data_IF_241776817287
#
_entry.id   IF_241776817287
#
_cell.length_a   1.000
_cell.length_b   1.000
_cell.length_c   1.000
_cell.angle_alpha   90.00
_cell.angle_beta   90.00
_cell.angle_gamma   90.00
#
_symmetry.space_group_name_H-M   'P 1'
#
loop_
_entity.id
_entity.type
_entity.pdbx_description
1 polymer ?
#
# COMPACT_ATOMS: atom_id res chain seq x y z
N UNK A 1 -29.51 19.81 -23.64
CA UNK A 1 -29.01 18.96 -23.02
C UNK A 1 -29.53 17.74 -23.51
N UNK A 2 -30.76 17.40 -23.99
CA UNK A 2 -31.66 16.55 -24.72
C UNK A 2 -31.44 16.45 -26.06
N UNK A 3 -30.99 17.30 -26.74
CA UNK A 3 -30.07 17.45 -28.29
C UNK A 3 -29.20 16.51 -28.31
N UNK A 4 -27.73 16.60 -27.31
CA UNK A 4 -26.39 16.15 -27.56
C UNK A 4 -26.83 15.38 -27.18
N UNK A 5 -27.53 14.65 -26.11
CA UNK A 5 -27.91 13.15 -25.74
C UNK A 5 -28.66 12.24 -26.75
N UNK A 6 -29.45 12.91 -27.65
CA UNK A 6 -30.19 12.29 -28.58
C UNK A 6 -28.96 11.56 -29.71
N UNK A 7 -28.43 12.79 -30.23
CA UNK A 7 -27.25 12.93 -31.30
C UNK A 7 -26.61 12.19 -30.97
N UNK A 8 -25.40 11.48 -29.27
CA UNK A 8 -24.66 10.76 -29.24
C UNK A 8 -25.21 9.62 -28.58
N UNK A 9 -26.28 9.36 -28.75
CA UNK A 9 -27.16 8.18 -28.19
C UNK A 9 -27.05 7.74 -26.60
N UNK A 10 -26.71 8.98 -25.64
CA UNK A 10 -26.52 9.10 -24.59
C UNK A 10 -27.41 9.33 -23.21
N UNK A 11 -27.77 8.91 -22.12
CA UNK A 11 -28.78 9.30 -21.27
C UNK A 11 -28.29 10.84 -20.91
N UNK A 12 -29.55 12.04 -20.65
CA UNK A 12 -29.42 13.08 -20.96
C UNK A 12 -28.54 13.85 -19.07
N UNK A 13 -28.84 12.73 -18.32
CA UNK A 13 -27.79 12.94 -17.21
C UNK A 13 -26.60 12.36 -17.22
N UNK A 14 -25.81 11.57 -18.10
CA UNK A 14 -24.92 11.41 -17.92
C UNK A 14 -23.87 12.66 -19.20
N UNK A 15 -24.65 13.45 -20.13
CA UNK A 15 -24.59 14.72 -20.41
C UNK A 15 -24.25 15.70 -19.43
N UNK A 16 -25.22 16.00 -19.12
CA UNK A 16 -25.33 16.63 -17.76
C UNK A 16 -24.59 16.96 -16.60
N UNK A 17 -23.83 15.27 -16.20
CA UNK A 17 -22.91 15.16 -15.71
C UNK A 17 -21.64 15.72 -15.98
N UNK A 18 -21.35 15.03 -17.19
CA UNK A 18 -19.93 15.54 -17.73
C UNK A 18 -19.57 17.00 -18.30
N UNK A 19 -20.55 17.68 -18.71
CA UNK A 19 -20.57 18.97 -18.73
C UNK A 19 -20.31 19.78 -17.54
N UNK A 20 -20.65 19.00 -16.16
CA UNK A 20 -20.52 19.73 -14.84
C UNK A 20 -18.85 19.47 -14.87
N UNK A 21 -18.39 18.63 -15.13
CA UNK A 21 -16.87 18.02 -14.89
C UNK A 21 -16.19 18.87 -15.65
N UNK A 22 -16.62 19.08 -16.76
CA UNK A 22 -15.63 19.96 -17.92
C UNK A 22 -15.73 21.28 -17.33
N UNK A 23 -16.74 21.76 -16.40
CA UNK A 23 -17.28 23.40 -16.12
C UNK A 23 -16.28 23.24 -15.21
N UNK A 24 -16.22 22.53 -14.16
CA UNK A 24 -15.47 22.23 -13.03
C UNK A 24 -14.08 22.62 -13.36
N UNK A 25 -13.23 21.21 -13.75
CA UNK A 25 -12.05 20.69 -14.24
C UNK A 25 -11.34 21.44 -15.27
N UNK A 26 -12.14 21.86 -16.12
CA UNK A 26 -11.65 22.24 -17.49
C UNK A 26 -11.41 21.21 -18.30
N UNK A 27 -11.01 20.17 -17.79
CA UNK A 27 -10.75 18.97 -18.56
C UNK A 27 -11.82 17.73 -19.14
N UNK A 28 -11.80 16.96 -20.17
CA UNK A 28 -12.35 16.67 -21.02
C UNK A 28 -12.22 14.90 -20.34
N UNK A 29 -10.83 14.86 -20.07
CA UNK A 29 -10.62 13.50 -20.32
C UNK A 29 -10.32 12.94 -18.53
N UNK A 30 -11.05 14.35 -17.67
CA UNK A 30 -10.51 13.88 -15.91
C UNK A 30 -12.18 12.92 -15.55
N UNK A 31 -11.21 11.79 -14.80
CA UNK A 31 -11.21 10.90 -14.37
C UNK A 31 -11.43 10.85 -12.62
N UNK A 32 -12.20 11.44 -11.72
CA UNK A 32 -12.14 11.13 -9.89
C UNK A 32 -10.69 9.61 -9.94
N UNK A 33 -10.45 10.01 -8.93
CA UNK A 33 -9.50 8.67 -8.86
C UNK A 33 -10.15 7.82 -7.92
N UNK A 34 -10.48 7.00 -7.97
CA UNK A 34 -11.26 5.45 -7.32
C UNK A 34 -10.34 5.39 -6.24
N UNK A 35 -10.81 5.29 -4.87
CA UNK A 35 -9.79 4.81 -3.69
C UNK A 35 -10.06 3.43 -4.18
N UNK A 36 -8.96 2.87 -3.99
CA UNK A 36 -8.55 1.39 -3.96
C UNK A 36 -9.07 0.79 -2.92
N UNK A 37 -9.55 -1.35 -2.67
CA UNK A 37 -9.38 -1.72 -1.38
C UNK A 37 -8.45 -1.26 -0.07
N UNK A 38 -8.89 -0.66 0.95
CA UNK A 38 -7.79 -1.02 2.10
C UNK A 38 -7.23 -2.21 1.99
N UNK A 39 -6.00 -1.53 2.66
CA UNK A 39 -4.55 -2.63 2.80
C UNK A 39 -4.64 -3.48 3.90
N UNK A 40 -4.58 -4.55 4.02
CA UNK A 40 -4.46 -5.41 5.09
C UNK A 40 -3.99 -5.49 6.14
N UNK A 41 -3.06 -4.38 6.50
CA UNK A 41 -1.87 -3.85 6.65
C UNK A 41 -1.77 -2.38 6.66
N UNK A 42 -2.29 -1.58 8.64
CA UNK A 42 -2.02 -0.24 8.62
C UNK A 42 -1.01 0.08 8.56
N UNK A 43 -1.17 1.47 8.54
CA UNK A 43 -0.08 2.38 8.99
C UNK A 43 0.83 1.92 10.66
N UNK A 44 -0.45 2.01 11.33
CA UNK A 44 0.25 1.22 12.70
C UNK A 44 0.35 0.08 12.99
N UNK A 45 0.26 -0.81 12.34
CA UNK A 45 0.28 -2.11 12.12
C UNK A 45 2.05 -2.35 11.82
N UNK A 46 2.21 -1.38 10.95
CA UNK A 46 3.74 -1.50 10.09
C UNK A 46 4.36 -0.80 11.34
N UNK A 47 4.30 0.52 12.30
CA UNK A 47 5.28 0.62 13.26
C UNK A 47 5.30 0.01 14.56
N UNK A 48 4.16 -0.83 14.58
CA UNK A 48 4.41 -2.06 15.60
C UNK A 48 5.49 -3.22 14.94
N UNK A 49 5.34 -3.57 13.93
CA UNK A 49 6.31 -4.11 12.99
C UNK A 49 7.89 -3.93 13.04
N UNK A 50 7.87 -2.53 12.70
CA UNK A 50 9.37 -1.98 12.51
C UNK A 50 9.64 -1.86 14.13
N UNK A 51 9.17 -1.74 15.26
CA UNK A 51 9.42 -2.22 16.69
C UNK A 51 9.57 -3.60 17.00
N UNK A 52 9.24 -4.53 16.70
CA UNK A 52 9.17 -5.63 17.10
C UNK A 52 10.85 -6.32 16.07
N UNK A 53 10.90 -5.44 15.47
CA UNK A 53 12.53 -5.73 14.66
C UNK A 53 13.53 -5.21 15.14
N UNK A 54 13.30 -3.65 15.18
CA UNK A 54 14.23 -3.03 16.30
C UNK A 54 14.45 -3.75 17.23
N UNK A 55 13.55 -3.92 18.06
CA UNK A 55 14.21 -4.84 19.53
C UNK A 55 14.16 -6.06 19.78
N UNK A 56 14.65 -6.53 18.63
CA UNK A 56 14.99 -7.76 18.32
C UNK A 56 13.91 -9.13 18.50
N UNK A 57 12.68 -8.84 19.31
CA UNK A 57 11.62 -9.98 19.34
C UNK A 57 10.97 -10.67 17.99
N UNK A 58 11.12 -10.01 17.04
CA UNK A 58 11.14 -10.62 15.37
C UNK A 58 12.11 -10.88 14.81
N UNK A 59 12.83 -11.82 14.20
CA UNK A 59 13.85 -12.32 13.50
C UNK A 59 13.85 -11.55 12.23
N UNK A 60 13.05 -12.06 11.39
CA UNK A 60 12.90 -11.87 9.85
C UNK A 60 11.25 -11.56 9.96
N UNK A 61 10.31 -11.59 8.24
CA UNK A 61 9.30 -10.65 8.06
C UNK A 61 8.28 -12.43 8.10
N UNK A 62 8.67 -13.80 8.14
CA UNK A 62 7.91 -14.90 8.63
C UNK A 62 7.71 -14.58 10.06
N UNK A 63 8.88 -14.71 11.14
CA UNK A 63 8.36 -14.30 12.09
C UNK A 63 7.69 -13.56 12.51
N UNK A 64 7.53 -12.07 11.90
CA UNK A 64 6.70 -11.21 12.26
C UNK A 64 5.50 -11.54 11.92
N UNK A 65 5.16 -12.04 10.66
CA UNK A 65 3.39 -12.94 10.07
C UNK A 65 3.51 -13.83 11.28
N UNK A 66 4.05 -14.43 11.46
CA UNK A 66 3.77 -15.60 13.00
C UNK A 66 3.31 -14.92 14.41
N UNK A 67 4.23 -14.33 14.92
CA UNK A 67 3.91 -13.48 15.95
C UNK A 67 2.46 -12.48 16.06
N UNK A 68 2.85 -11.55 15.24
CA UNK A 68 2.05 -10.54 14.84
C UNK A 68 0.78 -10.11 14.22
N UNK A 69 0.74 -10.97 12.50
CA UNK A 69 -0.10 -11.05 11.81
C UNK A 69 -0.27 -12.39 11.30
N UNK A 70 -1.08 -13.11 12.38
CA UNK A 70 -1.10 -14.51 11.42
C UNK A 70 -2.26 -14.94 10.55
N UNK A 71 -3.09 -14.14 10.29
CA UNK A 71 -4.18 -14.00 9.68
C UNK A 71 -3.79 -13.34 8.09
N UNK A 72 -2.22 -12.70 7.65
CA UNK A 72 -2.17 -11.97 6.90
C UNK A 72 -0.56 -13.23 6.37
N UNK A 73 -0.64 -13.36 4.59
CA UNK A 73 0.64 -13.87 3.92
C UNK A 73 2.13 -13.55 4.63
N UNK A 74 2.86 -14.22 4.42
CA UNK A 74 4.23 -13.55 4.74
C UNK A 74 4.72 -12.94 3.69
N UNK A 75 4.11 -13.29 2.22
CA UNK A 75 4.72 -12.32 1.13
C UNK A 75 4.00 -11.01 1.66
N UNK A 76 2.95 -11.00 1.54
CA UNK A 76 2.06 -9.34 1.91
C UNK A 76 3.27 -8.45 3.38
N UNK A 77 3.34 -9.23 4.16
CA UNK A 77 4.23 -8.94 4.93
C UNK A 77 5.54 -8.14 4.68
N UNK A 78 6.56 -9.11 4.07
CA UNK A 78 7.45 -8.74 3.08
C UNK A 78 7.27 -7.92 2.56
N UNK A 79 5.97 -7.24 1.55
CA UNK A 79 6.19 -6.34 0.46
C UNK A 79 5.63 -5.71 1.44
N UNK A 80 4.90 -5.49 2.65
CA UNK A 80 4.46 -3.89 3.19
C UNK A 80 5.85 -3.27 3.73
N UNK A 81 6.99 -4.33 4.25
CA UNK A 81 8.27 -3.98 5.19
C UNK A 81 9.10 -3.26 4.19
N UNK A 82 9.05 -3.96 3.16
CA UNK A 82 9.82 -3.45 1.52
C UNK A 82 9.73 -1.86 1.33
N UNK A 83 7.91 -1.78 1.54
CA UNK A 83 7.82 -0.23 0.89
C UNK A 83 7.94 1.22 2.28
N UNK A 84 8.23 0.22 3.34
CA UNK A 84 8.93 1.18 4.42
C UNK A 84 10.20 1.51 4.70
N UNK A 85 10.59 0.91 3.86
CA UNK A 85 12.85 0.46 3.71
C UNK A 85 12.99 -1.01 4.54
N UNK A 86 12.21 -1.49 5.37
CA UNK A 86 12.80 -2.43 5.95
C UNK A 86 12.41 -3.75 4.86
N UNK A 87 14.08 -3.74 4.04
CA UNK A 87 14.17 -5.02 3.27
C UNK A 87 14.60 -6.04 4.46
N UNK A 88 13.19 -7.25 4.13
CA UNK A 88 13.20 -8.28 5.14
C UNK A 88 14.40 -9.27 4.88
N UNK A 89 15.76 -8.89 4.85
CA UNK A 89 16.52 -9.47 4.75
C UNK A 89 17.52 -9.87 6.51
N UNK A 90 17.30 -10.93 6.91
CA UNK A 90 17.86 -11.75 8.24
C UNK A 90 19.25 -10.68 8.37
N UNK A 91 19.07 -10.32 9.83
CA UNK A 91 20.33 -10.05 10.47
C UNK A 91 21.23 -10.67 10.89
N UNK A 92 22.38 -10.92 10.12
CA UNK A 92 23.26 -12.11 10.22
C UNK A 92 23.41 -11.88 11.39
N UNK A 93 23.70 -12.83 12.57
CA UNK A 93 24.99 -12.39 14.22
C UNK A 93 26.32 -12.05 13.65
N UNK A 94 26.57 -10.58 14.39
CA UNK A 94 27.79 -10.68 13.72
C UNK A 94 28.99 -11.58 14.43
N UNK A 95 30.22 -12.57 13.89
CA UNK A 95 30.63 -12.70 14.44
C UNK A 95 31.44 -12.46 15.03
N UNK A 96 31.80 -13.43 16.42
CA UNK A 96 32.79 -12.90 17.59
C UNK A 96 33.93 -12.91 17.20
N UNK A 97 34.89 -11.60 16.52
CA UNK A 97 35.80 -11.24 16.45
C UNK A 97 36.99 -11.29 17.61
N UNK A 98 37.32 -12.53 18.17
CA UNK A 98 38.32 -12.73 19.23
C UNK A 98 39.86 -11.94 19.06
N UNK A 99 40.42 -11.61 19.40
CA UNK A 99 42.24 -10.94 19.48
C UNK A 99 42.86 -12.01 18.34
N UNK A 100 42.58 -13.39 18.59
CA UNK A 100 43.39 -14.59 17.94
C UNK A 100 43.41 -13.90 16.08
N UNK A 101 41.92 -13.27 15.98
CA UNK A 101 41.79 -13.11 14.32
C UNK A 101 42.50 -11.72 13.84
N UNK A 102 43.32 -10.89 14.72
CA UNK A 102 43.58 -9.82 14.34
C UNK A 102 45.67 -10.43 13.99
#
# INVERSE_FOLDING_TARGET
MTEIGRILHLDCRTVARNLKIVQETGDFYYHAPRPGRPRLLTPRDLRHAEVALANGSARDATDLQRQLFPNVSARTVRRRLCVIGLHGRVHRAKLYLSALHI
#
